data_IF_241761243073
#
_entry.id   IF_241761243073
#
_cell.length_a   1.000
_cell.length_b   1.000
_cell.length_c   1.000
_cell.angle_alpha   90.00
_cell.angle_beta   90.00
_cell.angle_gamma   90.00
#
_symmetry.space_group_name_H-M   'P 1'
#
loop_
_entity.id
_entity.type
_entity.pdbx_description
1 polymer ?
#
# COMPACT_ATOMS: atom_id res chain seq x y z
N UNK A 1 -1.24 6.10 -15.71
CA UNK A 1 -2.50 6.38 -14.88
C UNK A 1 -1.95 7.83 -14.65
N UNK A 2 -1.32 8.53 -12.94
CA UNK A 2 -0.73 9.46 -12.61
C UNK A 2 -0.87 10.47 -13.73
N UNK A 3 -0.09 10.54 -15.05
CA UNK A 3 0.34 11.63 -15.90
C UNK A 3 -1.80 11.62 -16.50
N UNK A 4 -2.46 10.84 -16.81
CA UNK A 4 -3.63 11.05 -17.76
C UNK A 4 -4.54 11.36 -16.68
N UNK A 5 -4.38 11.15 -15.30
CA UNK A 5 -5.50 11.71 -14.16
C UNK A 5 -5.17 13.41 -14.24
N UNK A 6 -3.53 13.57 -13.88
CA UNK A 6 -3.49 14.49 -13.76
C UNK A 6 -3.51 15.64 -15.12
N UNK A 7 -3.06 15.43 -15.99
CA UNK A 7 -2.93 16.08 -17.24
C UNK A 7 -4.34 16.21 -18.00
N UNK A 8 -5.33 15.29 -17.76
CA UNK A 8 -6.08 15.12 -19.16
C UNK A 8 -7.81 15.05 -18.39
N UNK A 9 -7.69 15.25 -16.80
CA UNK A 9 -8.70 14.87 -16.12
C UNK A 9 -9.72 13.50 -16.03
N UNK A 10 -9.36 12.65 -17.06
CA UNK A 10 -9.20 11.42 -17.29
C UNK A 10 -9.46 9.72 -16.08
N UNK A 11 -11.02 9.34 -15.84
CA UNK A 11 -10.97 8.94 -15.07
C UNK A 11 -9.47 7.25 -15.15
N UNK A 12 -8.94 7.16 -13.78
CA UNK A 12 -7.71 6.60 -13.85
C UNK A 12 -7.63 5.27 -13.93
N UNK A 13 -8.75 4.57 -14.34
CA UNK A 13 -8.80 3.50 -15.40
C UNK A 13 -8.48 3.67 -16.89
N UNK A 14 -8.84 4.46 -17.40
CA UNK A 14 -8.50 4.71 -18.92
C UNK A 14 -6.81 5.12 -18.84
N UNK A 15 -6.53 5.41 -17.77
CA UNK A 15 -4.15 5.68 -17.99
C UNK A 15 -4.21 4.08 -17.28
N UNK A 16 -5.13 3.31 -17.17
CA UNK A 16 -4.48 1.71 -16.24
C UNK A 16 -4.62 0.83 -17.91
N UNK A 17 -5.85 0.92 -18.34
CA UNK A 17 -6.00 0.23 -19.68
C UNK A 17 -5.34 0.62 -20.54
N UNK A 18 -5.07 2.00 -21.55
CA UNK A 18 -4.07 2.28 -22.11
C UNK A 18 -2.55 2.02 -21.85
N UNK A 19 -1.77 1.82 -20.52
CA UNK A 19 -0.81 0.98 -20.52
C UNK A 19 -0.48 -0.36 -20.65
N UNK A 20 -1.98 -1.50 -20.05
CA UNK A 20 -1.99 -2.33 -20.63
C UNK A 20 -2.08 -2.82 -21.88
N UNK A 21 -2.58 -1.81 -22.85
CA UNK A 21 -2.78 -1.80 -24.10
C UNK A 21 -1.30 -1.95 -24.87
N UNK A 22 -0.97 -0.66 -24.77
CA UNK A 22 0.75 -0.35 -24.86
C UNK A 22 1.58 -2.04 -24.94
N UNK A 23 1.47 -2.63 -23.11
CA UNK A 23 2.68 -3.38 -22.65
C UNK A 23 2.21 -4.66 -23.35
N UNK A 24 0.39 -5.13 -23.92
CA UNK A 24 0.54 -6.09 -24.47
C UNK A 24 0.90 -6.12 -26.01
N UNK A 25 0.59 -4.66 -26.94
CA UNK A 25 1.22 -4.69 -28.01
C UNK A 25 2.81 -4.86 -28.30
N UNK A 26 3.48 -4.34 -27.34
CA UNK A 26 4.82 -4.42 -27.11
C UNK A 26 5.04 -5.87 -26.66
N UNK A 27 4.73 -6.72 -25.94
CA UNK A 27 5.09 -7.51 -25.62
C UNK A 27 4.51 -8.70 -26.37
N UNK A 28 3.42 -8.74 -27.43
CA UNK A 28 3.04 -9.31 -28.67
C UNK A 28 4.50 -9.16 -29.90
N UNK A 29 4.79 -7.76 -29.87
CA UNK A 29 5.91 -7.64 -31.17
C UNK A 29 6.97 -8.53 -30.48
N UNK A 30 7.44 -8.40 -29.58
CA UNK A 30 8.48 -9.07 -28.67
C UNK A 30 7.97 -10.33 -28.85
N UNK A 31 7.01 -10.99 -28.71
CA UNK A 31 6.72 -12.28 -28.87
C UNK A 31 6.77 -13.31 -30.16
N UNK A 32 6.19 -12.17 -31.23
CA UNK A 32 6.13 -12.37 -32.93
C UNK A 32 7.64 -12.63 -33.21
N UNK A 33 8.36 -11.66 -32.86
CA UNK A 33 10.33 -11.99 -33.22
C UNK A 33 10.48 -13.06 -32.66
N UNK A 34 10.59 -13.52 -31.34
CA UNK A 34 10.95 -14.52 -30.72
C UNK A 34 10.08 -16.08 -31.26
N UNK A 35 8.89 -16.14 -31.41
CA UNK A 35 8.72 -16.59 -32.27
C UNK A 35 8.98 -17.42 -33.98
N UNK A 36 9.81 -16.05 -34.48
CA UNK A 36 10.24 -16.19 -35.90
C UNK A 36 12.05 -16.61 -35.87
N UNK A 37 12.41 -16.43 -34.61
CA UNK A 37 13.67 -17.07 -34.43
C UNK A 37 13.78 -18.02 -33.18
N UNK A 38 12.64 -18.89 -32.82
CA UNK A 38 12.48 -19.91 -31.78
C UNK A 38 12.87 -20.92 -32.87
N UNK A 39 14.04 -21.95 -32.90
CA UNK A 39 14.31 -23.34 -33.11
C UNK A 39 13.74 -24.08 -31.93
N UNK A 40 13.23 -24.92 -31.85
CA UNK A 40 12.76 -26.29 -30.51
C UNK A 40 14.31 -27.20 -30.43
N UNK A 41 14.50 -26.25 -29.27
CA UNK A 41 15.88 -26.55 -28.52
C UNK A 41 15.45 -28.20 -27.80
N UNK A 42 15.90 -29.37 -28.02
CA UNK A 42 15.59 -30.75 -27.18
C UNK A 42 15.94 -30.30 -26.33
N UNK A 43 15.04 -30.85 -25.31
CA UNK A 43 15.08 -30.55 -23.84
C UNK A 43 16.69 -31.49 -23.57
N UNK A 44 17.87 -31.43 -23.01
CA UNK A 44 18.52 -32.44 -22.99
C UNK A 44 18.34 -33.37 -21.30
N UNK A 45 18.19 -34.31 -20.97
CA UNK A 45 18.18 -34.69 -20.05
C UNK A 45 17.93 -34.58 -18.50
N UNK A 46 19.29 -33.67 -18.90
CA UNK A 46 19.57 -33.04 -17.31
C UNK A 46 18.56 -32.20 -16.80
N UNK A 47 17.72 -31.42 -17.71
CA UNK A 47 16.92 -30.34 -17.51
C UNK A 47 15.98 -31.41 -16.60
N UNK A 48 15.44 -32.47 -16.60
CA UNK A 48 15.02 -33.21 -15.63
C UNK A 48 15.07 -33.64 -14.59
N UNK A 49 16.31 -33.33 -14.77
CA UNK A 49 16.89 -33.73 -12.88
C UNK A 49 17.30 -32.17 -11.94
N UNK A 50 16.67 -31.01 -12.07
CA UNK A 50 16.68 -29.99 -11.48
C UNK A 50 18.14 -29.35 -11.49
N UNK A 51 19.22 -29.75 -11.71
CA UNK A 51 20.23 -29.49 -11.07
C UNK A 51 20.69 -27.67 -11.13
N UNK A 52 20.20 -27.02 -11.97
CA UNK A 52 20.39 -25.67 -12.46
C UNK A 52 19.79 -24.58 -11.67
N UNK A 53 20.70 -23.34 -10.92
CA UNK A 53 20.43 -22.88 -10.13
C UNK A 53 19.57 -21.51 -10.61
N UNK A 54 18.27 -21.11 -9.91
CA UNK A 54 17.06 -20.75 -10.05
C UNK A 54 16.96 -19.27 -10.37
N UNK A 55 18.19 -18.68 -11.12
CA UNK A 55 18.79 -17.33 -11.46
C UNK A 55 18.20 -16.59 -12.08
N UNK A 56 18.03 -17.60 -13.27
CA UNK A 56 17.51 -17.68 -14.59
C UNK A 56 16.50 -18.30 -15.35
N UNK A 57 15.29 -17.75 -15.90
CA UNK A 57 14.67 -18.33 -16.67
C UNK A 57 14.85 -19.15 -18.00
N UNK A 58 14.51 -20.63 -18.27
CA UNK A 58 15.51 -21.33 -19.27
C UNK A 58 14.75 -21.07 -20.30
N UNK A 59 14.93 -21.07 -21.38
CA UNK A 59 15.21 -20.78 -22.45
C UNK A 59 13.77 -21.63 -23.53
N UNK A 60 12.99 -22.04 -22.58
CA UNK A 60 11.95 -23.12 -23.14
C UNK A 60 10.21 -22.69 -22.98
N UNK A 61 10.31 -21.49 -23.38
CA UNK A 61 8.83 -20.63 -23.46
C UNK A 61 9.03 -19.69 -24.04
N UNK A 62 8.27 -18.89 -25.04
CA UNK A 62 8.34 -17.48 -26.02
C UNK A 62 7.81 -16.69 -24.43
N UNK A 63 8.21 -15.06 -24.31
CA UNK A 63 7.73 -14.68 -23.84
C UNK A 63 6.02 -14.27 -23.71
N UNK A 64 5.47 -14.44 -22.37
CA UNK A 64 3.89 -14.06 -22.10
C UNK A 64 4.00 -13.68 -20.86
N UNK A 65 3.18 -12.33 -20.92
CA UNK A 65 3.18 -10.96 -19.53
C UNK A 65 2.15 -11.75 -18.81
N UNK A 66 1.20 -12.99 -19.16
CA UNK A 66 0.62 -13.56 -18.22
C UNK A 66 1.67 -14.61 -17.38
N UNK A 67 2.80 -14.85 -17.32
CA UNK A 67 3.62 -15.78 -16.74
C UNK A 67 4.21 -14.71 -15.78
N UNK A 68 4.71 -13.53 -15.94
CA UNK A 68 4.63 -12.32 -14.65
C UNK A 68 2.87 -11.70 -14.10
N UNK A 69 1.84 -11.56 -14.81
CA UNK A 69 0.88 -11.17 -14.29
C UNK A 69 0.42 -12.37 -13.18
N UNK A 70 0.91 -13.66 -13.13
CA UNK A 70 0.69 -14.78 -12.22
C UNK A 70 1.36 -14.46 -10.54
N UNK A 71 2.47 -13.78 -10.90
CA UNK A 71 3.03 -13.61 -9.62
C UNK A 71 2.75 -12.53 -8.90
N UNK A 72 1.75 -11.67 -9.85
CA UNK A 72 0.92 -10.44 -8.44
C UNK A 72 0.34 -10.83 -7.61
N UNK A 73 -0.02 -10.70 -6.11
CA UNK A 73 -0.56 -10.91 -5.11
C UNK A 73 -2.10 -10.67 -5.58
N UNK A 74 -2.51 -11.25 -6.37
CA UNK A 74 -4.37 -11.05 -6.70
C UNK A 74 -5.17 -10.98 -5.12
N UNK A 75 -4.49 -11.78 -4.26
CA UNK A 75 -5.80 -11.46 -3.03
C UNK A 75 -5.68 -10.15 -2.41
N UNK A 76 -4.00 -9.73 -2.00
CA UNK A 76 -4.20 -8.23 -1.76
C UNK A 76 -4.43 -7.34 -2.07
N UNK A 77 -4.65 -7.68 -3.30
CA UNK A 77 -5.00 -6.41 -4.37
C UNK A 77 -6.96 -6.33 -4.20
N UNK A 78 -7.15 -7.92 -4.76
CA UNK A 78 -8.49 -7.30 -4.25
C UNK A 78 -8.85 -7.39 -2.72
N UNK A 79 -7.89 -7.78 -1.59
CA UNK A 79 -8.67 -7.22 -0.69
C UNK A 79 -8.47 -5.45 -0.41
N UNK A 80 -7.59 -5.43 -0.86
CA UNK A 80 -7.42 -3.37 -0.80
C UNK A 80 -8.76 -2.95 -1.69
N UNK A 81 -8.90 -3.19 -2.80
CA UNK A 81 -10.03 -3.04 -3.64
C UNK A 81 -11.73 -3.07 -2.88
N UNK A 82 -11.69 -4.81 -2.08
CA UNK A 82 -13.00 -4.15 -1.44
C UNK A 82 -13.23 -3.35 -0.11
N UNK A 83 -12.05 -2.76 0.40
CA UNK A 83 -12.26 -2.19 1.52
C UNK A 83 -12.28 -0.58 0.89
N UNK A 84 -11.78 -0.36 -0.34
CA UNK A 84 -11.73 1.51 -0.97
C UNK A 84 -13.23 1.19 -1.27
N UNK A 85 -13.80 0.31 -1.97
CA UNK A 85 -15.15 0.23 -2.41
C UNK A 85 -15.83 0.26 -1.18
N UNK A 86 -15.72 -0.37 0.20
CA UNK A 86 -17.11 -0.06 1.23
C UNK A 86 -16.47 1.33 1.98
N UNK A 87 -15.24 1.96 1.96
CA UNK A 87 -15.25 3.50 2.45
C UNK A 87 -15.77 4.05 1.49
N UNK A 88 -15.55 4.11 0.07
CA UNK A 88 -16.04 4.73 -0.80
C UNK A 88 -18.00 4.44 -0.47
N UNK A 89 -18.50 3.83 -0.72
CA UNK A 89 -19.68 2.86 -0.11
C UNK A 89 -20.56 3.92 0.85
N UNK A 90 -19.67 3.97 2.21
CA UNK A 90 -19.46 4.99 3.56
C UNK A 90 -20.15 6.42 3.38
N UNK A 91 -18.84 6.88 2.21
CA UNK A 91 -18.76 8.43 1.58
C UNK A 91 -19.97 8.37 1.46
N UNK A 92 -20.82 7.58 -0.33
CA UNK A 92 -21.35 7.71 -0.91
C UNK A 92 -22.96 8.03 0.07
N UNK A 93 -23.21 7.27 1.54
CA UNK A 93 -24.41 6.91 2.18
C UNK A 93 -24.28 8.39 3.31
N UNK A 94 -22.89 8.96 3.32
CA UNK A 94 -23.05 10.53 4.09
C UNK A 94 -22.18 9.73 5.50
N UNK A 95 -22.17 9.10 5.81
CA UNK A 95 -21.07 8.29 6.95
C UNK A 95 -19.89 9.22 7.15
N UNK A 96 -19.25 9.24 6.49
CA UNK A 96 -18.15 9.94 6.47
C UNK A 96 -17.84 11.58 6.59
N UNK A 97 -18.70 11.94 6.17
CA UNK A 97 -19.05 13.66 6.17
C UNK A 97 -19.23 13.49 7.69
N UNK A 98 -20.11 12.74 8.12
CA UNK A 98 -20.60 12.81 9.61
C UNK A 98 -19.32 12.35 10.67
N UNK A 99 -18.32 11.28 10.45
CA UNK A 99 -17.46 10.82 10.82
C UNK A 99 -16.42 12.23 10.52
N UNK A 100 -16.38 12.85 9.88
CA UNK A 100 -15.73 14.22 9.22
C UNK A 100 -15.73 15.60 10.33
N UNK A 101 -16.71 15.48 10.32
CA UNK A 101 -17.26 16.66 11.54
C UNK A 101 -17.03 16.41 12.84
N UNK A 102 -17.05 14.95 13.48
CA UNK A 102 -16.58 14.66 15.12
C UNK A 102 -15.33 14.91 15.07
N UNK A 103 -14.62 14.19 14.30
CA UNK A 103 -13.27 13.97 14.08
C UNK A 103 -12.59 15.48 14.23
N UNK A 104 -12.99 16.41 13.04
CA UNK A 104 -11.68 17.31 12.29
C UNK A 104 -12.54 18.70 13.06
N UNK A 105 -13.86 18.84 13.09
CA UNK A 105 -14.86 19.99 13.96
C UNK A 105 -14.11 19.79 14.76
N UNK A 106 -15.29 18.92 15.86
CA UNK A 106 -15.39 19.20 17.24
C UNK A 106 -13.76 18.57 17.89
N UNK A 107 -12.80 17.92 17.43
CA UNK A 107 -11.99 17.37 18.14
C UNK A 107 -10.79 18.46 17.95
N UNK A 108 -11.02 19.07 16.38
CA UNK A 108 -9.48 19.88 15.76
C UNK A 108 -8.79 18.68 15.27
N UNK A 109 -8.07 19.67 14.04
CA UNK A 109 -7.07 18.70 13.30
C UNK A 109 -6.25 17.98 13.82
N UNK A 110 -5.57 18.74 15.30
CA UNK A 110 -4.39 17.99 15.87
C UNK A 110 -5.03 16.33 16.70
N UNK A 111 -5.70 16.72 17.13
CA UNK A 111 -6.32 15.57 17.77
C UNK A 111 -6.94 14.36 17.13
N UNK A 112 -7.39 14.62 15.98
CA UNK A 112 -8.07 13.84 15.11
C UNK A 112 -6.80 13.10 14.71
N UNK A 113 -5.48 13.98 13.72
CA UNK A 113 -4.71 13.01 13.82
C UNK A 113 -4.07 11.90 14.32
N UNK A 114 -3.83 12.41 15.64
CA UNK A 114 -3.02 11.47 16.09
C UNK A 114 -4.26 10.47 17.11
N UNK A 115 -5.38 10.76 17.14
CA UNK A 115 -6.05 9.50 17.31
C UNK A 115 -6.23 8.74 16.04
N UNK A 116 -6.43 9.01 14.78
CA UNK A 116 -6.19 8.30 13.66
C UNK A 116 -4.93 7.33 13.67
N UNK A 117 -3.53 8.40 13.83
CA UNK A 117 -2.63 7.20 13.87
C UNK A 117 -2.63 6.02 15.36
N UNK A 118 -3.48 5.90 16.13
CA UNK A 118 -3.50 5.25 17.03
C UNK A 118 -4.46 4.26 16.19
N UNK A 119 -5.59 4.65 15.85
CA UNK A 119 -6.37 3.95 15.33
C UNK A 119 -5.99 2.40 14.25
N UNK A 120 -4.78 3.32 13.57
CA UNK A 120 -3.95 2.72 12.62
C UNK A 120 -3.43 1.53 13.24
N UNK A 121 -3.49 0.96 14.28
CA UNK A 121 -2.19 0.44 15.13
C UNK A 121 -3.41 -1.15 14.97
N UNK A 122 -5.03 -0.96 14.97
CA UNK A 122 -5.71 -1.39 14.87
C UNK A 122 -6.31 -2.12 13.50
N UNK A 123 -6.30 -1.04 12.67
CA UNK A 123 -6.62 -0.94 11.03
C UNK A 123 -5.53 -0.60 10.08
N UNK A 124 -4.90 -1.19 9.22
CA UNK A 124 -4.01 -0.89 8.43
C UNK A 124 -4.10 0.98 7.88
N UNK A 125 -2.73 1.38 7.49
CA UNK A 125 -2.64 2.82 7.48
C UNK A 125 -3.02 2.70 5.92
N UNK A 126 -3.39 2.13 5.25
CA UNK A 126 -3.94 2.25 3.69
C UNK A 126 -5.50 2.47 3.81
N UNK A 127 -5.96 1.44 4.18
CA UNK A 127 -7.76 2.29 4.33
C UNK A 127 -7.96 3.34 5.84
N UNK A 128 -6.99 3.67 6.52
CA UNK A 128 -7.61 4.50 7.44
C UNK A 128 -7.02 5.95 6.37
N UNK A 129 -5.91 6.21 5.59
CA UNK A 129 -5.51 7.09 4.96
C UNK A 129 -6.54 7.59 3.96
N UNK A 130 -7.20 6.14 3.18
CA UNK A 130 -7.78 6.40 1.90
C UNK A 130 -9.46 6.88 2.63
N UNK A 131 -9.66 6.30 3.67
CA UNK A 131 -10.89 6.86 4.52
C UNK A 131 -10.65 8.88 4.88
N UNK A 132 -9.81 8.68 4.98
CA UNK A 132 -9.18 10.57 5.08
C UNK A 132 -9.11 11.04 4.45
N UNK A 133 -8.72 10.68 3.44
CA UNK A 133 -8.50 11.56 1.81
C UNK A 133 -10.00 11.40 1.18
N UNK A 134 -11.03 10.59 1.58
CA UNK A 134 -12.20 10.58 1.16
C UNK A 134 -13.14 11.48 1.92
N UNK A 135 -12.63 11.71 3.14
CA UNK A 135 -13.19 12.96 4.18
C UNK A 135 -13.08 14.26 3.42
N UNK A 136 -11.72 14.43 3.07
CA UNK A 136 -11.28 15.80 2.27
C UNK A 136 -11.24 16.91 3.61
N UNK A 137 -11.05 16.88 4.77
CA UNK A 137 -11.17 17.50 6.03
C UNK A 137 -10.36 18.85 5.66
N UNK A 138 -10.64 20.49 5.63
CA UNK A 138 -10.45 21.33 5.74
C UNK A 138 -8.58 21.54 6.42
N UNK A 139 -7.77 21.50 6.11
CA UNK A 139 -6.33 21.15 7.06
C UNK A 139 -5.16 21.83 6.60
N UNK A 140 -4.32 22.64 7.34
CA UNK A 140 -3.22 22.74 6.66
C UNK A 140 -1.95 21.99 6.74
N UNK A 141 -1.07 22.11 5.65
CA UNK A 141 0.13 21.35 5.16
C UNK A 141 0.48 20.40 6.54
N UNK A 142 0.67 21.54 7.90
CA UNK A 142 1.56 21.15 8.72
C UNK A 142 0.54 19.71 9.74
N UNK A 143 -1.07 19.67 9.37
CA UNK A 143 -1.53 18.58 9.93
C UNK A 143 -2.06 17.69 8.56
N UNK A 144 -1.44 17.70 7.31
CA UNK A 144 -1.50 16.71 6.21
C UNK A 144 -0.43 15.68 6.35
N UNK A 145 0.89 16.72 7.27
CA UNK A 145 2.17 15.71 7.47
C UNK A 145 2.21 15.03 8.77
N UNK A 146 1.13 15.62 9.45
CA UNK A 146 1.01 14.80 10.80
C UNK A 146 0.22 13.86 10.68
N UNK A 147 -0.82 13.66 9.54
CA UNK A 147 -1.42 12.67 9.79
C UNK A 147 -0.92 11.44 8.54
N UNK A 148 0.07 11.65 7.90
CA UNK A 148 0.47 10.91 7.22
C UNK A 148 1.90 9.90 8.32
N UNK A 149 2.41 10.81 9.08
CA UNK A 149 3.60 10.87 10.17
C UNK A 149 2.61 9.64 11.51
N UNK A 150 2.00 9.93 11.74
CA UNK A 150 0.66 9.07 12.85
C UNK A 150 0.28 8.17 12.42
N UNK A 151 -0.26 8.20 11.13
CA UNK A 151 -0.65 6.81 10.47
C UNK A 151 0.38 6.05 9.74
N UNK A 152 1.53 6.40 9.67
CA UNK A 152 2.68 5.66 9.59
C UNK A 152 2.85 5.13 10.32
N UNK A 153 3.63 5.48 11.55
CA UNK A 153 4.05 5.27 12.72
C UNK A 153 3.21 4.09 13.65
N UNK A 154 2.22 5.08 13.63
CA UNK A 154 0.92 4.46 14.20
C UNK A 154 0.37 2.87 14.33
N UNK A 155 0.76 2.55 12.70
CA UNK A 155 0.51 1.22 12.62
C UNK A 155 1.50 0.04 13.33
N UNK A 156 2.31 0.72 14.05
CA UNK A 156 3.30 -0.55 15.03
C UNK A 156 3.47 -0.54 15.84
N UNK A 157 2.61 0.41 16.41
CA UNK A 157 2.09 0.36 18.34
C UNK A 157 1.16 -1.02 18.69
N UNK A 158 0.91 -1.99 18.14
CA UNK A 158 0.49 -3.14 17.62
C UNK A 158 1.07 -4.00 16.42
N UNK A 159 1.69 -5.34 16.84
CA UNK A 159 2.23 -5.90 16.05
C UNK A 159 1.31 -6.35 14.80
N UNK A 160 -0.12 -6.23 14.68
CA UNK A 160 -0.48 -6.67 13.77
C UNK A 160 -1.15 -5.42 12.95
N UNK A 161 -1.07 -4.52 13.23
CA UNK A 161 -1.40 -3.08 12.56
C UNK A 161 -0.45 -3.02 11.64
N UNK A 162 0.46 -3.07 11.17
CA UNK A 162 1.62 -3.27 10.00
C UNK A 162 1.40 -4.63 9.63
N UNK A 163 2.11 -4.72 8.49
CA UNK A 163 2.14 -5.86 7.28
C UNK A 163 3.54 -6.33 7.48
N UNK A 164 4.23 -5.40 8.51
CA UNK A 164 5.54 -5.70 8.66
C UNK A 164 5.77 -6.41 10.01
N UNK A 165 4.97 -6.00 10.57
CA UNK A 165 4.56 -6.63 12.17
C UNK A 165 4.18 -8.12 11.75
N UNK A 166 3.14 -8.11 11.10
CA UNK A 166 2.57 -9.37 10.63
C UNK A 166 3.58 -10.01 9.54
N UNK A 167 4.54 -9.74 9.24
CA UNK A 167 5.26 -10.65 8.50
C UNK A 167 6.40 -11.32 9.39
N UNK A 168 7.24 -10.01 10.31
CA UNK A 168 7.91 -10.33 11.18
C UNK A 168 7.24 -11.60 11.94
N UNK A 169 6.13 -11.14 12.68
CA UNK A 169 5.92 -12.32 13.54
C UNK A 169 5.35 -13.89 12.54
N UNK A 170 4.99 -13.63 11.48
CA UNK A 170 5.43 -15.32 10.02
C UNK A 170 6.32 -15.84 9.97
N UNK A 171 7.77 -14.96 10.17
CA UNK A 171 8.76 -15.43 10.14
C UNK A 171 10.08 -15.64 11.12
N UNK A 172 9.70 -14.93 12.05
CA UNK A 172 10.02 -15.17 13.61
C UNK A 172 9.64 -16.09 14.71
N UNK A 173 8.78 -17.15 14.32
CA UNK A 173 7.70 -17.83 15.28
C UNK A 173 8.37 -17.88 16.30
N UNK A 174 8.07 -18.13 17.75
CA UNK A 174 8.25 -18.44 18.72
C UNK A 174 9.08 -17.16 19.54
N UNK A 175 9.57 -16.61 18.47
CA UNK A 175 10.76 -15.46 19.39
C UNK A 175 9.62 -13.85 19.52
N UNK A 176 9.24 -13.78 17.79
CA UNK A 176 8.27 -12.50 18.08
C UNK A 176 7.17 -12.80 17.52
N UNK A 177 6.07 -12.24 18.86
CA UNK A 177 4.84 -12.73 18.97
C UNK A 177 3.86 -11.61 19.56
N UNK A 178 2.68 -11.45 19.31
CA UNK A 178 1.90 -9.93 19.27
C UNK A 178 2.17 -10.22 21.62
N UNK A 179 2.45 -11.15 22.01
CA UNK A 179 2.35 -10.68 23.41
C UNK A 179 3.56 -10.27 23.59
N UNK A 180 4.66 -10.58 23.04
CA UNK A 180 6.13 -10.13 23.36
C UNK A 180 6.36 -8.52 22.91
N UNK A 181 5.57 -8.04 21.49
CA UNK A 181 5.59 -7.02 20.76
C UNK A 181 4.71 -5.80 22.07
N UNK A 182 3.51 -6.63 22.75
CA UNK A 182 2.51 -5.51 23.45
C UNK A 182 3.45 -5.33 24.72
N UNK A 183 4.05 -6.10 25.22
CA UNK A 183 5.24 -5.81 26.20
C UNK A 183 6.55 -4.47 25.85
N UNK A 184 6.40 -4.33 25.07
CA UNK A 184 7.28 -3.24 24.58
C UNK A 184 6.37 -1.82 24.05
N UNK A 185 5.21 -2.52 23.64
CA UNK A 185 4.19 -1.60 23.27
C UNK A 185 4.17 0.13 23.67
N UNK A 186 4.64 0.28 25.26
CA UNK A 186 5.16 1.93 25.52
C UNK A 186 6.04 2.43 25.44
N UNK A 187 7.08 1.42 25.00
CA UNK A 187 8.32 1.85 24.36
C UNK A 187 8.01 2.51 22.94
N UNK A 188 7.52 1.62 22.42
CA UNK A 188 7.00 2.41 20.75
C UNK A 188 6.20 3.43 20.92
N UNK A 189 5.16 3.90 21.90
CA UNK A 189 4.17 4.80 22.12
C UNK A 189 5.17 5.83 22.73
N UNK A 190 6.07 5.87 23.17
CA UNK A 190 6.92 6.91 23.49
C UNK A 190 7.68 7.44 22.17
N UNK A 191 7.84 6.18 21.30
CA UNK A 191 8.78 6.35 19.67
C UNK A 191 7.48 7.69 18.98
N UNK A 192 6.27 6.72 19.19
CA UNK A 192 4.88 7.59 18.36
C UNK A 192 5.36 9.26 18.99
N UNK A 193 4.71 9.37 19.92
CA UNK A 193 4.54 10.81 21.22
C UNK A 193 6.59 11.70 20.04
N UNK A 194 7.33 10.98 20.25
CA UNK A 194 8.58 11.90 20.41
C UNK A 194 8.58 11.69 18.63
N UNK A 195 7.65 10.62 17.15
CA UNK A 195 7.82 11.39 16.39
C UNK A 195 7.07 12.88 16.03
N UNK A 196 5.70 12.84 16.80
CA UNK A 196 5.39 14.30 16.65
C UNK A 196 5.74 15.43 17.11
N UNK A 197 6.38 15.09 18.57
CA UNK A 197 7.24 16.34 18.89
C UNK A 197 8.53 16.95 17.49
N UNK A 198 8.94 15.14 17.24
CA UNK A 198 10.28 16.08 16.54
C UNK A 198 9.52 16.65 14.90
N UNK A 199 8.22 16.69 14.19
CA UNK A 199 7.53 16.75 13.73
C UNK A 199 7.30 18.32 14.02
N UNK A 200 6.38 18.44 15.08
CA UNK A 200 6.28 19.82 15.38
C UNK A 200 7.68 20.74 15.56
N UNK A 201 8.64 20.17 16.05
CA UNK A 201 9.77 21.23 16.22
C UNK A 201 10.56 21.30 14.49
N UNK A 202 10.18 20.36 13.25
CA UNK A 202 10.87 20.96 12.64
C UNK A 202 9.89 21.67 11.35
N UNK A 203 8.59 21.32 11.74
CA UNK A 203 7.65 21.56 10.94
C UNK A 203 6.47 22.87 11.32
N UNK A 204 7.16 23.21 12.64
CA UNK A 204 6.10 24.09 13.57
C UNK A 204 5.61 25.36 12.47
N UNK A 205 6.36 25.59 11.70
CA UNK A 205 6.17 26.60 10.68
C UNK A 205 4.76 26.54 9.84
N UNK A 206 4.35 25.08 9.37
CA UNK A 206 3.73 24.78 8.66
C UNK A 206 2.26 24.53 9.29
N UNK A 207 2.05 25.26 10.92
CA UNK A 207 0.56 24.49 11.86
C UNK A 207 0.09 26.39 11.97
N UNK A 208 0.85 27.12 11.60
CA UNK A 208 0.26 28.91 11.05
C UNK A 208 -0.44 28.65 9.94
N UNK A 209 -1.86 29.20 10.09
CA UNK A 209 -2.66 29.63 9.05
C UNK A 209 -1.86 30.22 8.11
#
# INVERSE_FOLDING_TARGET
TVVMHHFLEMPPFLGMMTGLGILKSYGHWIRRKELVEWTDIPISDDEQTGQRPALWKPAVKPFNIFISMKRVEWDTLMFFYGIMLCVGGLGALGYLAVLSSLLYQDLGATAANILVGILSAVIDNIPIMFAVLSMNPDMNLGQWLLVTLTAGVGGSLLSIGSAAGVALMGQARGVYTFFAHLKWTWAIALGYAASIGVHWMMNGHLFTP
#
